data_IF_280900710048
#
_entry.id   IF_280900710048
#
_cell.length_a   1.000
_cell.length_b   1.000
_cell.length_c   1.000
_cell.angle_alpha   90.00
_cell.angle_beta   90.00
_cell.angle_gamma   90.00
#
_symmetry.space_group_name_H-M   'P 1'
#
loop_
_entity.id
_entity.type
_entity.pdbx_description
1 polymer ?
#
# COMPACT_ATOMS: atom_id res chain seq x y z
N UNK A 1 10.12 -4.99 4.67
CA UNK A 1 9.07 -6.18 4.69
C UNK A 1 10.18 -7.47 3.78
N UNK A 2 9.92 -8.75 4.41
CA UNK A 2 10.48 -9.68 3.87
C UNK A 2 9.54 -10.40 2.07
N UNK A 3 10.70 -10.33 1.12
CA UNK A 3 9.85 -10.67 -0.05
C UNK A 3 10.43 -11.67 -0.42
N UNK A 4 10.05 -12.64 -1.57
CA UNK A 4 9.35 -13.90 -1.92
C UNK A 4 10.80 -14.44 -1.92
N UNK A 5 11.80 -13.63 -2.71
CA UNK A 5 13.06 -14.29 -2.66
C UNK A 5 13.97 -14.46 -1.54
N UNK A 6 13.87 -13.19 -0.47
CA UNK A 6 14.14 -13.37 0.81
C UNK A 6 13.52 -14.35 2.07
N UNK A 7 12.65 -14.60 1.89
CA UNK A 7 11.76 -15.65 2.45
C UNK A 7 12.59 -17.36 2.58
N UNK A 8 13.18 -17.76 1.29
CA UNK A 8 13.39 -18.76 0.98
C UNK A 8 15.09 -18.73 1.76
N UNK A 9 15.65 -17.51 1.37
CA UNK A 9 16.71 -17.56 2.07
C UNK A 9 16.92 -17.58 3.61
N UNK A 10 15.98 -16.72 4.06
CA UNK A 10 15.71 -17.01 5.89
C UNK A 10 15.35 -18.39 5.95
N UNK A 11 14.19 -19.41 5.76
CA UNK A 11 14.02 -20.64 5.63
C UNK A 11 14.99 -21.57 5.50
N UNK A 12 15.90 -21.02 4.58
CA UNK A 12 16.90 -22.04 4.64
C UNK A 12 17.91 -21.78 5.19
N UNK A 13 18.54 -21.44 6.20
CA UNK A 13 19.32 -21.07 6.63
C UNK A 13 18.87 -21.12 8.39
N UNK A 14 17.21 -21.16 8.68
CA UNK A 14 16.86 -21.81 9.56
C UNK A 14 16.47 -23.34 9.75
N UNK A 15 16.05 -24.43 8.70
CA UNK A 15 16.56 -25.36 8.45
C UNK A 15 17.66 -26.35 8.81
N UNK A 16 19.19 -25.20 8.42
CA UNK A 16 20.60 -25.25 9.05
C UNK A 16 20.90 -25.12 10.54
N UNK A 17 19.75 -24.96 10.98
CA UNK A 17 19.83 -24.78 12.53
C UNK A 17 20.54 -23.14 12.93
N UNK A 18 20.55 -22.34 11.85
CA UNK A 18 21.29 -20.74 12.36
C UNK A 18 20.31 -20.50 12.88
N UNK A 19 21.17 -19.25 14.24
CA UNK A 19 20.52 -18.30 15.07
C UNK A 19 19.83 -17.37 14.47
N UNK A 20 19.10 -17.03 14.72
CA UNK A 20 18.57 -15.68 14.60
C UNK A 20 19.37 -14.31 14.21
N UNK A 21 20.77 -14.41 14.89
CA UNK A 21 21.08 -13.42 15.00
C UNK A 21 22.18 -13.73 13.87
N UNK A 22 22.48 -14.58 13.59
CA UNK A 22 23.26 -15.19 12.36
C UNK A 22 22.11 -14.87 10.78
N UNK A 23 21.01 -15.23 10.47
CA UNK A 23 20.38 -15.13 9.92
C UNK A 23 20.15 -13.56 9.93
N UNK A 24 20.80 -12.61 10.64
CA UNK A 24 20.09 -11.34 10.67
C UNK A 24 21.47 -10.98 9.91
N UNK A 25 22.70 -11.08 10.37
CA UNK A 25 23.89 -11.13 9.71
C UNK A 25 23.75 -11.39 8.00
N UNK A 26 23.61 -12.36 8.16
CA UNK A 26 23.43 -12.96 6.53
C UNK A 26 22.67 -12.39 5.60
N UNK A 27 21.44 -11.94 6.06
CA UNK A 27 20.10 -11.78 4.82
C UNK A 27 20.24 -10.15 5.11
N UNK A 28 20.55 -9.23 6.44
CA UNK A 28 20.82 -7.84 6.41
C UNK A 28 19.15 -7.79 7.10
N UNK A 29 18.35 -8.48 7.59
CA UNK A 29 17.00 -8.15 8.25
C UNK A 29 17.56 -8.05 9.69
N UNK A 30 16.81 -7.31 10.54
CA UNK A 30 16.75 -7.12 11.71
C UNK A 30 15.99 -8.71 12.36
N UNK A 31 16.61 -9.19 13.42
CA UNK A 31 16.01 -10.03 14.40
C UNK A 31 14.88 -10.33 14.79
N UNK A 32 13.78 -8.86 14.82
CA UNK A 32 12.49 -8.78 15.00
C UNK A 32 11.96 -9.06 13.50
N UNK A 33 12.52 -8.61 12.14
CA UNK A 33 11.58 -9.35 11.27
C UNK A 33 11.55 -11.07 11.05
N UNK A 34 13.29 -11.20 11.38
CA UNK A 34 13.16 -12.48 11.16
C UNK A 34 11.98 -13.55 12.43
N UNK A 35 11.86 -13.38 13.50
CA UNK A 35 11.33 -13.67 14.83
C UNK A 35 9.61 -13.92 14.29
N UNK A 36 9.19 -12.48 13.74
CA UNK A 36 8.15 -12.38 13.55
C UNK A 36 6.98 -13.18 12.00
N UNK A 37 8.42 -13.25 11.15
CA UNK A 37 8.08 -14.06 9.95
C UNK A 37 7.87 -15.89 10.26
N UNK A 38 8.95 -16.22 11.23
CA UNK A 38 9.20 -17.22 11.98
C UNK A 38 7.78 -17.28 12.61
N UNK A 39 7.35 -16.88 13.46
CA UNK A 39 5.94 -16.97 14.15
C UNK A 39 4.81 -17.18 13.51
N UNK A 40 5.09 -16.35 12.58
CA UNK A 40 3.66 -16.45 11.35
C UNK A 40 3.93 -17.65 10.44
N UNK A 41 4.73 -18.61 10.48
CA UNK A 41 4.87 -19.55 9.80
C UNK A 41 5.17 -19.39 8.11
N UNK A 42 6.13 -18.24 7.58
CA UNK A 42 6.85 -17.65 6.74
C UNK A 42 5.34 -16.84 5.90
N UNK A 43 4.27 -17.41 5.87
CA UNK A 43 3.04 -17.02 5.26
C UNK A 43 2.43 -15.27 6.02
N UNK A 44 3.37 -14.30 5.66
CA UNK A 44 2.82 -13.18 5.46
C UNK A 44 2.34 -13.01 4.29
N UNK A 45 1.33 -13.19 3.72
CA UNK A 45 0.59 -12.62 2.91
C UNK A 45 0.15 -11.12 3.06
N UNK A 46 1.07 -10.47 2.31
CA UNK A 46 0.71 -8.88 2.78
C UNK A 46 -0.80 -8.81 2.13
N UNK A 47 -1.30 -8.39 3.01
CA UNK A 47 -3.23 -7.78 3.31
C UNK A 47 -2.63 -6.59 2.12
N UNK A 48 -2.97 -6.31 0.63
CA UNK A 48 -2.75 -5.31 0.43
C UNK A 48 -3.77 -4.34 1.30
N UNK A 49 -3.26 -2.78 1.49
CA UNK A 49 -3.80 -1.97 2.41
C UNK A 49 -5.14 -1.62 1.60
N UNK A 50 -6.34 -1.95 2.14
CA UNK A 50 -7.25 -1.53 1.77
C UNK A 50 -7.48 -0.19 1.54
N UNK A 51 -7.49 0.55 -0.02
CA UNK A 51 -7.37 1.91 -0.81
C UNK A 51 -8.70 2.75 0.33
N UNK A 52 -7.66 3.07 1.71
CA UNK A 52 -9.11 4.40 1.80
C UNK A 52 -9.66 5.06 0.92
N UNK A 53 -11.26 4.96 1.23
CA UNK A 53 -12.24 5.94 0.86
C UNK A 53 -12.08 7.52 0.38
N UNK A 54 -11.86 7.68 -0.82
CA UNK A 54 -11.39 9.31 -1.11
C UNK A 54 -12.76 9.75 -1.17
N UNK A 55 -12.79 11.14 -0.56
CA UNK A 55 -14.12 12.15 -0.68
C UNK A 55 -14.37 12.67 -1.97
N UNK A 56 -13.41 11.96 -3.08
CA UNK A 56 -13.88 12.26 -4.35
C UNK A 56 -14.32 11.27 -4.94
N UNK A 57 -14.14 10.14 -4.33
CA UNK A 57 -14.73 8.54 -5.14
C UNK A 57 -16.50 8.72 -5.45
N UNK A 58 -16.78 9.54 -4.31
CA UNK A 58 -18.74 9.90 -5.13
C UNK A 58 -18.89 10.51 -6.18
N UNK A 59 -17.72 11.51 -6.76
CA UNK A 59 -18.19 12.40 -7.78
C UNK A 59 -16.83 12.11 -8.98
N UNK A 60 -16.51 11.07 -9.46
CA UNK A 60 -15.70 10.65 -9.96
C UNK A 60 -16.51 10.38 -11.58
N UNK A 61 -17.54 10.01 -11.25
CA UNK A 61 -19.02 9.44 -12.53
C UNK A 61 -19.45 11.09 -13.43
N UNK A 62 -19.19 12.15 -12.54
CA UNK A 62 -19.94 13.69 -12.70
C UNK A 62 -18.60 14.28 -13.40
N UNK A 63 -17.09 14.15 -12.90
CA UNK A 63 -15.82 14.47 -13.53
C UNK A 63 -15.51 13.81 -14.52
N UNK A 64 -15.92 12.63 -14.69
CA UNK A 64 -15.98 11.70 -16.34
C UNK A 64 -16.70 12.27 -16.75
N UNK A 65 -17.99 12.26 -16.81
CA UNK A 65 -19.08 13.29 -17.76
C UNK A 65 -18.92 14.41 -18.34
N UNK A 66 -18.00 15.17 -17.32
CA UNK A 66 -17.48 16.63 -17.62
C UNK A 66 -16.32 16.50 -18.63
N UNK A 67 -15.49 15.81 -18.49
CA UNK A 67 -14.37 15.49 -19.17
C UNK A 67 -14.99 15.09 -20.48
N UNK A 68 -15.77 14.19 -21.06
CA UNK A 68 -16.38 13.77 -21.74
C UNK A 68 -17.08 14.65 -22.93
N UNK A 69 -17.66 16.01 -22.03
CA UNK A 69 -18.75 16.85 -22.73
C UNK A 69 -17.43 18.01 -22.48
N UNK A 70 -16.27 17.80 -22.69
CA UNK A 70 -15.14 18.56 -23.11
C UNK A 70 -14.50 19.74 -21.94
N UNK A 71 -15.17 19.71 -20.62
CA UNK A 71 -14.66 20.40 -19.96
C UNK A 71 -13.88 20.19 -18.85
N UNK A 72 -12.34 20.44 -19.19
CA UNK A 72 -11.08 19.95 -18.45
C UNK A 72 -10.61 21.28 -17.29
N UNK A 73 -11.52 22.39 -17.26
CA UNK A 73 -11.14 22.95 -16.24
C UNK A 73 -11.39 22.96 -14.76
N UNK A 74 -9.83 22.27 -14.02
CA UNK A 74 -10.19 22.38 -12.64
C UNK A 74 -11.18 22.89 -11.55
N UNK A 75 -10.70 24.22 -11.84
CA UNK A 75 -11.49 25.00 -11.13
C UNK A 75 -12.30 25.28 -11.09
N UNK A 76 -13.23 25.27 -12.68
CA UNK A 76 -14.95 25.17 -12.93
C UNK A 76 -15.13 24.08 -12.29
N UNK A 77 -14.70 22.87 -12.38
CA UNK A 77 -15.05 21.54 -11.64
C UNK A 77 -15.19 21.75 -10.31
N UNK A 78 -13.98 22.30 -9.16
CA UNK A 78 -13.86 22.86 -8.29
C UNK A 78 -15.96 23.17 -7.60
N UNK A 79 -15.71 24.58 -8.18
CA UNK A 79 -17.30 24.86 -7.79
C UNK A 79 -17.98 24.71 -8.15
N UNK A 80 -18.39 23.68 -8.96
CA UNK A 80 -19.51 22.74 -9.23
C UNK A 80 -19.80 21.78 -8.67
N UNK A 81 -18.42 21.32 -7.94
CA UNK A 81 -18.28 19.77 -6.97
C UNK A 81 -18.64 20.85 -5.55
N UNK A 82 -18.22 21.53 -5.44
CA UNK A 82 -18.88 22.42 -4.03
C UNK A 82 -19.88 22.89 -4.05
N UNK A 83 -20.72 22.82 -5.22
CA UNK A 83 -21.84 23.48 -5.34
C UNK A 83 -22.93 22.55 -5.21
N UNK A 84 -22.40 21.09 -5.02
CA UNK A 84 -23.00 20.07 -4.98
C UNK A 84 -23.19 19.10 -3.72
N UNK A 85 -22.26 19.79 -2.77
CA UNK A 85 -21.71 19.12 -1.23
C UNK A 85 -20.14 18.84 -0.95
N UNK A 86 -19.42 18.86 -2.44
CA UNK A 86 -18.26 18.38 -2.02
C UNK A 86 -16.93 19.50 -0.98
N UNK A 87 -16.86 19.00 -0.02
CA UNK A 87 -16.08 19.22 1.50
C UNK A 87 -14.78 19.08 1.40
N UNK A 88 -14.06 18.80 -0.24
CA UNK A 88 -12.83 18.48 -0.33
C UNK A 88 -12.16 19.51 -0.60
N UNK A 89 -10.54 19.83 -1.13
CA UNK A 89 -9.92 21.44 -1.52
C UNK A 89 -8.97 20.68 -2.53
N UNK A 90 -8.98 21.82 -3.49
CA UNK A 90 -7.63 21.64 -4.15
C UNK A 90 -6.11 21.48 -3.65
N UNK A 91 -5.10 20.39 -3.90
CA UNK A 91 -4.13 20.59 -3.34
C UNK A 91 -2.83 20.81 -4.61
N UNK A 92 -1.78 21.63 -4.80
CA UNK A 92 -0.93 21.86 -5.55
C UNK A 92 0.17 20.85 -5.76
#
# INVERSE_FOLDING_TARGET
MLKGGSLMSVQDLLTQGKSFREIARETGFSRNTIRKYVRSGMAVQVQPRARRGSKLDAYKPLIDEWMDAGLFNCQVMLQRLRAQGYAGGMTL
#
